data_IF_815497849368
#
_entry.id   IF_815497849368
#
_cell.length_a   1.000
_cell.length_b   1.000
_cell.length_c   1.000
_cell.angle_alpha   90.00
_cell.angle_beta   90.00
_cell.angle_gamma   90.00
#
_symmetry.space_group_name_H-M   'P 1'
#
loop_
_entity.id
_entity.type
_entity.pdbx_description
1 polymer ?
#
# COMPACT_ATOMS: atom_id res chain seq x y z
N UNK A 1 -3.17 13.40 15.32
CA UNK A 1 -3.10 11.96 14.68
C UNK A 1 -1.60 11.90 13.51
N UNK A 2 -0.63 11.91 14.13
CA UNK A 2 0.82 12.30 13.61
C UNK A 2 1.24 11.45 12.93
N UNK A 3 0.63 9.77 13.20
CA UNK A 3 1.35 8.65 12.00
C UNK A 3 0.53 8.34 11.77
N UNK A 4 -0.50 9.01 11.28
CA UNK A 4 -1.93 8.00 10.13
C UNK A 4 -1.26 7.87 8.76
N UNK A 5 -0.40 9.11 8.13
CA UNK A 5 0.06 9.05 6.89
C UNK A 5 1.14 7.82 6.71
N UNK A 6 2.05 8.02 7.76
CA UNK A 6 3.39 6.98 7.83
C UNK A 6 2.98 5.22 7.83
N UNK A 7 1.96 5.67 8.80
CA UNK A 7 1.46 3.69 9.11
C UNK A 7 0.39 3.28 8.06
N UNK A 8 -0.37 4.17 7.37
CA UNK A 8 -0.89 3.94 5.94
C UNK A 8 0.22 3.56 5.17
N UNK A 9 0.77 4.53 4.69
CA UNK A 9 2.33 3.64 3.53
C UNK A 9 2.96 2.14 4.11
N UNK A 10 2.94 2.22 5.35
CA UNK A 10 3.72 0.98 5.96
C UNK A 10 2.91 0.15 5.49
N UNK A 11 1.03 0.06 6.06
CA UNK A 11 0.50 -0.78 5.21
C UNK A 11 0.37 -0.98 3.90
N UNK A 12 0.43 -0.18 3.51
CA UNK A 12 0.56 -0.56 1.64
C UNK A 12 1.43 -1.66 1.47
N UNK A 13 2.85 -1.16 1.63
CA UNK A 13 4.23 -1.57 1.47
C UNK A 13 4.02 -3.60 1.97
N UNK A 14 3.61 -3.35 2.86
CA UNK A 14 3.13 -4.80 3.81
C UNK A 14 2.86 -5.71 3.07
N UNK A 15 1.62 -5.22 2.64
CA UNK A 15 0.46 -6.02 2.02
C UNK A 15 1.40 -6.93 0.81
N UNK A 16 1.98 -5.91 0.00
CA UNK A 16 2.29 -6.31 -1.01
C UNK A 16 3.85 -7.26 -0.65
N UNK A 17 4.36 -6.97 0.20
CA UNK A 17 5.51 -8.08 0.68
C UNK A 17 5.02 -8.79 1.13
N UNK A 18 3.59 -9.60 2.29
CA UNK A 18 3.10 -10.40 2.49
C UNK A 18 2.77 -11.38 1.36
N UNK A 19 2.36 -10.52 0.54
CA UNK A 19 1.55 -11.23 -1.06
C UNK A 19 2.99 -12.41 -1.69
N UNK A 20 3.77 -11.53 -1.68
CA UNK A 20 5.17 -11.95 -2.45
C UNK A 20 6.01 -12.85 -1.27
N UNK A 21 5.83 -13.00 -0.21
CA UNK A 21 6.56 -13.53 0.92
C UNK A 21 5.55 -15.08 0.51
N UNK A 22 4.24 -15.04 0.34
CA UNK A 22 3.63 -16.37 0.30
C UNK A 22 3.47 -17.02 -1.39
N UNK A 23 3.84 -15.90 -2.02
CA UNK A 23 3.99 -16.50 -3.72
C UNK A 23 4.28 -17.91 -4.15
N UNK A 24 4.95 -18.60 -3.40
CA UNK A 24 5.02 -20.26 -3.78
C UNK A 24 3.54 -21.41 -3.22
N UNK A 25 2.91 -20.21 -2.25
CA UNK A 25 1.69 -20.99 -1.75
C UNK A 25 0.86 -21.31 -2.82
N UNK A 26 0.05 -22.43 -3.12
CA UNK A 26 -0.76 -22.30 -4.13
C UNK A 26 -2.04 -21.79 -4.19
N UNK A 27 -2.82 -21.65 -3.04
CA UNK A 27 -3.66 -20.65 -2.36
C UNK A 27 -3.33 -19.32 -2.97
N UNK A 28 -2.30 -18.59 -2.55
CA UNK A 28 -1.94 -17.11 -3.34
C UNK A 28 -2.05 -16.64 -4.84
N UNK A 29 -1.39 -17.57 -6.19
CA UNK A 29 -1.69 -17.25 -6.62
C UNK A 29 -3.16 -17.19 -7.62
N UNK A 30 -3.80 -18.51 -7.12
CA UNK A 30 -5.97 -18.88 -6.92
C UNK A 30 -6.55 -17.26 -6.69
N UNK A 31 -6.08 -16.83 -5.27
CA UNK A 31 -6.84 -16.05 -5.05
C UNK A 31 -6.27 -14.51 -4.91
N UNK A 32 -5.28 -14.80 -6.00
CA UNK A 32 -4.58 -12.96 -6.40
C UNK A 32 -3.92 -13.09 -7.62
N UNK A 33 -5.03 -13.69 -8.39
CA UNK A 33 -3.99 -13.81 -9.86
C UNK A 33 -3.44 -12.09 -10.35
N UNK A 34 -3.77 -11.26 -9.79
CA UNK A 34 -3.55 -10.24 -10.30
C UNK A 34 -2.30 -9.57 -9.67
N UNK A 35 -1.88 -10.04 -8.62
CA UNK A 35 -0.54 -9.47 -8.21
C UNK A 35 0.62 -9.33 -8.92
N UNK A 36 1.18 -10.29 -10.08
CA UNK A 36 1.74 -10.63 -10.73
C UNK A 36 1.79 -9.82 -12.07
N UNK A 37 0.91 -9.22 -11.79
CA UNK A 37 0.78 -8.45 -13.34
C UNK A 37 1.23 -7.05 -13.07
N UNK A 38 1.99 -6.32 -14.67
CA UNK A 38 2.34 -5.24 -14.97
C UNK A 38 1.02 -4.30 -14.20
N UNK A 39 -0.03 -4.53 -14.33
CA UNK A 39 -0.90 -3.68 -14.31
C UNK A 39 -0.98 -2.96 -12.69
N UNK A 40 -0.87 -4.32 -11.97
CA UNK A 40 -0.99 -3.91 -10.20
C UNK A 40 0.10 -3.08 -10.10
N UNK A 41 1.22 -3.50 -10.36
CA UNK A 41 2.82 -2.93 -9.96
C UNK A 41 2.54 -1.44 -10.43
N UNK A 42 2.20 -0.76 -11.49
CA UNK A 42 2.39 0.15 -12.05
C UNK A 42 1.08 1.29 -11.39
N UNK A 43 0.09 0.73 -10.85
CA UNK A 43 -1.30 1.19 -9.82
C UNK A 43 -0.49 1.39 -8.41
N UNK A 44 0.25 0.27 -8.16
CA UNK A 44 1.19 0.46 -6.97
C UNK A 44 2.19 1.71 -6.93
N UNK A 45 3.23 1.55 -7.83
CA UNK A 45 4.17 2.60 -7.65
C UNK A 45 2.92 4.13 -7.93
N UNK A 46 2.25 4.20 -8.61
CA UNK A 46 1.50 5.38 -8.43
C UNK A 46 0.70 5.95 -7.26
N UNK A 47 0.20 4.60 -6.45
CA UNK A 47 -0.55 4.85 -4.91
C UNK A 47 0.33 5.29 -4.07
N UNK A 48 1.81 4.85 -4.29
CA UNK A 48 2.92 5.04 -3.26
C UNK A 48 3.33 6.67 -3.53
N UNK A 49 3.36 7.06 -5.18
CA UNK A 49 3.87 8.78 -5.49
C UNK A 49 2.26 9.15 -4.50
N UNK A 50 1.32 9.32 -4.34
CA UNK A 50 -0.07 9.78 -3.77
C UNK A 50 1.02 9.53 -2.35
N UNK A 51 1.16 8.61 -1.87
CA UNK A 51 1.33 8.90 -0.13
C UNK A 51 2.18 9.11 0.04
N UNK A 52 3.49 9.46 -1.12
CA UNK A 52 4.76 10.38 -0.45
C UNK A 52 4.19 11.84 -0.64
N UNK A 53 3.20 12.28 -1.23
CA UNK A 53 2.65 13.77 -1.35
C UNK A 53 2.02 14.15 0.08
N UNK A 54 1.11 13.01 0.29
CA UNK A 54 0.55 13.17 1.81
C UNK A 54 1.62 12.72 2.81
N UNK A 55 2.24 12.50 3.04
CA UNK A 55 3.26 12.61 3.62
C UNK A 55 4.28 13.47 4.31
N UNK A 56 4.34 14.30 3.03
CA UNK A 56 5.19 15.90 2.82
C UNK A 56 3.66 16.75 3.25
N UNK A 57 2.76 16.75 3.46
CA UNK A 57 2.08 17.43 3.67
C UNK A 57 2.09 18.10 5.44
N UNK A 58 0.98 18.69 6.37
CA UNK A 58 1.18 18.91 7.41
C UNK A 58 0.24 17.64 7.83
N UNK A 59 0.28 16.75 9.19
CA UNK A 59 -0.71 15.87 9.57
C UNK A 59 -1.99 16.11 9.08
N UNK A 60 -2.73 15.48 9.27
CA UNK A 60 -4.40 15.51 9.02
C UNK A 60 -4.26 15.90 10.04
N UNK A 61 -5.58 17.04 10.16
CA UNK A 61 -6.56 17.89 11.27
C UNK A 61 -8.09 17.65 11.25
N UNK A 62 -8.21 17.02 12.34
CA UNK A 62 -9.89 16.74 12.52
C UNK A 62 -10.47 17.72 12.66
N UNK A 63 -11.03 18.54 11.83
CA UNK A 63 -12.24 19.49 12.28
C UNK A 63 -12.98 18.90 13.24
N UNK A 64 -13.18 20.05 14.31
CA UNK A 64 -14.42 19.53 15.32
C UNK A 64 -13.74 19.11 16.65
N UNK A 65 -11.79 19.13 16.74
CA UNK A 65 -11.54 18.52 18.25
C UNK A 65 -10.87 20.01 18.62
#
# INVERSE_FOLDING_TARGET
IKYIESLRTLRIMYFSAWLAKRWDDPAFPRAFPWFNTTQYWEQHILDLREQLGELNEPAIQIFGQ
#
